data_IF_757467870986
#
_entry.id   IF_757467870986
#
_cell.length_a   1.000
_cell.length_b   1.000
_cell.length_c   1.000
_cell.angle_alpha   90.00
_cell.angle_beta   90.00
_cell.angle_gamma   90.00
#
_symmetry.space_group_name_H-M   'P 1'
#
loop_
_entity.id
_entity.type
_entity.pdbx_description
1 polymer ?
#
# COMPACT_ATOMS: atom_id res chain seq x y z
N UNK A 1 -5.06 -19.96 -15.03
CA UNK A 1 -4.15 -19.71 -16.05
C UNK A 1 -4.27 -18.20 -16.90
N UNK A 2 -5.42 -17.79 -17.74
CA UNK A 2 -5.54 -16.57 -18.50
C UNK A 2 -5.74 -15.46 -17.34
N UNK A 3 -6.53 -15.57 -16.20
CA UNK A 3 -6.07 -14.48 -15.18
C UNK A 3 -4.94 -14.32 -14.59
N UNK A 4 -4.23 -15.29 -14.05
CA UNK A 4 -2.66 -14.73 -13.74
C UNK A 4 -1.80 -13.84 -14.85
N UNK A 5 -2.37 -14.24 -15.83
CA UNK A 5 -1.23 -13.90 -17.06
C UNK A 5 -2.49 -12.37 -17.33
N UNK A 6 -3.28 -11.64 -17.15
CA UNK A 6 -4.05 -10.75 -17.08
C UNK A 6 -3.73 -9.69 -15.66
N UNK A 7 -3.22 -10.58 -14.81
CA UNK A 7 -2.70 -9.89 -13.67
C UNK A 7 -1.17 -9.16 -13.87
N UNK A 8 -0.35 -10.25 -14.41
CA UNK A 8 0.83 -9.80 -14.80
C UNK A 8 1.07 -8.30 -15.90
N UNK A 9 0.38 -8.86 -16.86
CA UNK A 9 -0.14 -7.65 -17.88
C UNK A 9 -0.76 -6.59 -17.27
N UNK A 10 -1.32 -6.74 -16.10
CA UNK A 10 -1.80 -4.97 -15.79
C UNK A 10 -0.78 -4.35 -15.27
N UNK A 11 0.11 -5.15 -14.26
CA UNK A 11 0.97 -4.15 -13.63
C UNK A 11 2.07 -3.95 -14.34
N UNK A 12 2.60 -4.65 -15.26
CA UNK A 12 3.24 -4.78 -17.05
C UNK A 12 2.81 -2.91 -17.39
N UNK A 13 1.58 -3.19 -17.79
CA UNK A 13 1.50 -2.12 -18.03
C UNK A 13 1.07 -0.36 -17.34
N UNK A 14 0.95 -0.88 -16.18
CA UNK A 14 0.79 0.18 -14.97
C UNK A 14 2.18 0.58 -14.81
N UNK A 15 3.63 -0.48 -15.28
CA UNK A 15 4.88 0.38 -15.00
C UNK A 15 4.85 0.83 -16.51
N UNK A 16 4.49 0.80 -17.68
CA UNK A 16 5.22 1.32 -18.61
C UNK A 16 4.38 2.82 -18.98
N UNK A 17 2.80 2.67 -18.51
CA UNK A 17 2.52 4.01 -18.01
C UNK A 17 3.14 5.09 -17.38
N UNK A 18 3.90 4.21 -16.29
CA UNK A 18 4.25 5.48 -15.05
C UNK A 18 5.61 5.57 -15.83
N UNK A 19 6.58 4.98 -16.18
CA UNK A 19 7.58 5.32 -16.92
C UNK A 19 7.74 6.24 -18.80
N UNK A 20 6.34 5.89 -19.19
CA UNK A 20 6.12 7.21 -20.07
C UNK A 20 5.89 8.18 -19.52
N UNK A 21 4.98 8.45 -18.04
CA UNK A 21 4.33 9.68 -17.62
C UNK A 21 6.07 10.46 -17.15
N UNK A 22 6.75 9.73 -16.59
CA UNK A 22 8.24 10.00 -16.19
C UNK A 22 8.88 10.44 -17.10
N UNK A 23 9.41 10.21 -18.29
CA UNK A 23 9.88 10.66 -19.66
C UNK A 23 9.07 11.94 -19.97
N UNK A 24 8.06 11.73 -20.00
CA UNK A 24 7.22 13.23 -20.47
C UNK A 24 7.65 14.47 -19.50
N UNK A 25 7.94 13.90 -18.27
CA UNK A 25 7.91 14.78 -17.06
C UNK A 25 6.83 15.33 -16.36
N UNK A 26 5.85 14.60 -16.56
CA UNK A 26 4.38 14.79 -15.78
C UNK A 26 4.38 14.50 -14.33
N UNK A 27 5.17 13.10 -14.10
CA UNK A 27 5.63 12.71 -12.86
C UNK A 27 6.75 13.20 -12.63
N UNK A 28 7.25 13.09 -11.34
CA UNK A 28 9.37 13.18 -10.78
C UNK A 28 8.67 12.71 -9.39
N UNK A 29 10.44 12.45 -9.57
CA UNK A 29 10.69 12.06 -7.89
C UNK A 29 9.34 11.63 -7.33
N UNK A 30 9.55 11.53 -6.07
CA UNK A 30 8.09 10.98 -4.98
C UNK A 30 7.02 10.90 -5.88
N UNK A 31 6.70 11.91 -6.15
CA UNK A 31 5.26 11.71 -6.70
C UNK A 31 5.12 10.38 -8.08
N UNK A 32 6.34 9.99 -8.82
CA UNK A 32 6.21 9.17 -9.54
C UNK A 32 6.38 7.53 -8.88
N UNK A 33 7.10 7.67 -8.13
CA UNK A 33 6.97 6.31 -7.07
C UNK A 33 5.71 6.22 -6.36
N UNK A 34 5.12 7.51 -6.04
CA UNK A 34 3.57 7.18 -5.26
C UNK A 34 2.43 6.94 -6.08
N UNK A 35 2.75 7.49 -6.92
CA UNK A 35 1.82 6.60 -8.63
C UNK A 35 1.71 5.53 -8.73
N UNK A 36 3.06 4.96 -8.94
CA UNK A 36 3.07 3.85 -9.22
C UNK A 36 2.43 2.85 -7.96
N UNK A 37 2.86 3.45 -6.70
CA UNK A 37 2.57 2.57 -5.69
C UNK A 37 0.68 2.22 -5.51
N UNK A 38 0.52 3.84 -5.39
CA UNK A 38 -0.95 3.85 -5.80
C UNK A 38 -2.11 2.73 -6.59
N UNK A 39 -1.39 2.81 -8.09
CA UNK A 39 -2.17 2.36 -9.27
C UNK A 39 -1.77 0.51 -8.91
N UNK A 40 -0.86 0.29 -8.25
CA UNK A 40 -0.11 -0.89 -8.77
C UNK A 40 -0.69 -1.55 -7.48
N UNK A 41 -0.76 -1.02 -6.21
CA UNK A 41 -1.34 -1.55 -4.87
C UNK A 41 -2.86 -1.38 -5.27
N UNK A 42 -3.57 -0.67 -5.80
CA UNK A 42 -5.03 -0.92 -6.09
C UNK A 42 -5.87 -1.84 -6.73
N UNK A 43 -4.84 -2.04 -7.77
CA UNK A 43 -4.80 -3.04 -8.46
C UNK A 43 -4.45 -4.84 -7.95
N UNK A 44 -3.78 -4.24 -7.26
CA UNK A 44 -3.14 -5.88 -6.53
C UNK A 44 -4.32 -6.42 -5.74
N UNK A 45 -5.01 -5.38 -4.78
CA UNK A 45 -6.12 -5.72 -3.88
C UNK A 45 -7.25 -6.09 -4.32
N UNK A 46 -7.41 -5.79 -5.75
CA UNK A 46 -8.50 -6.48 -6.75
C UNK A 46 -8.28 -8.25 -6.86
N UNK A 47 -7.27 -8.21 -6.40
CA UNK A 47 -6.60 -10.19 -7.27
C UNK A 47 -7.08 -10.89 -6.83
N UNK A 48 -7.74 -10.93 -5.07
CA UNK A 48 -8.39 -12.24 -4.64
C UNK A 48 -9.62 -12.46 -5.26
N UNK A 49 -10.36 -11.65 -5.97
CA UNK A 49 -11.19 -12.10 -6.86
C UNK A 49 -10.94 -12.10 -8.42
N UNK A 50 -9.92 -12.61 -8.50
CA UNK A 50 -9.23 -12.84 -10.32
C UNK A 50 -8.71 -14.01 -10.17
N UNK A 51 -8.39 -14.58 -9.19
CA UNK A 51 -7.14 -15.66 -8.96
C UNK A 51 -7.48 -16.05 -7.78
N UNK A 52 -7.34 -17.62 -7.70
CA UNK A 52 -6.72 -18.41 -6.53
C UNK A 52 -5.70 -17.85 -5.56
N UNK A 53 -6.21 -18.31 -4.07
CA UNK A 53 -5.17 -17.58 -2.95
C UNK A 53 -3.65 -18.37 -3.30
N UNK A 54 -3.45 -19.46 -3.77
CA UNK A 54 -2.14 -20.29 -4.28
C UNK A 54 -1.56 -19.41 -5.73
N UNK A 55 -2.25 -18.91 -6.88
CA UNK A 55 -1.94 -18.21 -7.46
C UNK A 55 -1.30 -16.86 -7.29
N UNK A 56 -2.19 -16.01 -6.42
CA UNK A 56 -2.11 -15.09 -5.88
C UNK A 56 -0.67 -15.18 -5.09
N UNK A 57 -0.33 -15.80 -4.22
CA UNK A 57 0.90 -16.00 -3.53
C UNK A 57 2.03 -16.22 -4.14
N UNK A 58 1.90 -17.20 -5.53
CA UNK A 58 3.13 -17.40 -6.24
C UNK A 58 3.49 -15.89 -7.17
N UNK A 59 2.24 -14.98 -7.40
CA UNK A 59 2.49 -13.74 -8.33
C UNK A 59 2.84 -13.21 -7.01
N UNK A 60 2.79 -13.00 -6.18
CA UNK A 60 3.21 -12.43 -5.10
C UNK A 60 4.92 -12.02 -4.86
N UNK A 61 5.30 -13.64 -5.06
CA UNK A 61 6.47 -14.32 -4.81
C UNK A 61 7.15 -13.65 -6.44
N UNK A 62 6.86 -14.06 -7.05
CA UNK A 62 7.57 -13.41 -8.52
C UNK A 62 7.69 -11.75 -8.55
N UNK A 63 6.59 -10.82 -8.03
CA UNK A 63 6.79 -9.62 -7.71
C UNK A 63 8.30 -9.18 -7.26
N UNK A 64 8.22 -10.23 -6.22
CA UNK A 64 8.85 -10.06 -4.62
C UNK A 64 10.32 -10.43 -5.54
N UNK A 65 10.68 -11.44 -6.25
CA UNK A 65 12.23 -11.72 -6.97
C UNK A 65 12.39 -10.81 -8.35
N UNK A 66 11.33 -10.26 -8.64
CA UNK A 66 11.29 -8.92 -9.88
C UNK A 66 12.23 -7.60 -9.44
N UNK A 67 11.69 -7.68 -8.20
CA UNK A 67 12.20 -6.30 -7.38
C UNK A 67 13.14 -6.24 -7.16
N UNK A 68 13.31 -7.58 -6.46
CA UNK A 68 15.03 -7.99 -5.70
C UNK A 68 15.90 -8.06 -7.26
N UNK A 69 15.38 -8.68 -8.30
CA UNK A 69 16.49 -9.09 -9.01
C UNK A 69 17.21 -7.59 -10.05
N UNK A 70 15.86 -6.42 -9.77
CA UNK A 70 15.90 -5.07 -10.45
C UNK A 70 17.26 -4.36 -9.47
N UNK A 71 17.50 -4.59 -8.42
CA UNK A 71 17.95 -3.72 -7.41
C UNK A 71 19.41 -4.32 -7.76
N UNK A 72 19.75 -5.67 -8.33
CA UNK A 72 21.36 -6.36 -8.87
C UNK A 72 21.65 -5.75 -10.50
N UNK A 73 20.10 -5.59 -10.87
CA UNK A 73 20.64 -5.25 -12.36
C UNK A 73 19.37 -4.84 -12.74
N UNK A 74 19.60 -3.19 -13.15
CA UNK A 74 18.84 -2.39 -13.61
C UNK A 74 17.86 -2.71 -14.62
N UNK A 75 16.86 -3.36 -14.71
CA UNK A 75 16.21 -3.20 -16.31
C UNK A 75 15.14 -2.45 -16.00
N UNK A 76 15.00 -1.71 -15.24
CA UNK A 76 14.03 -0.66 -15.42
C UNK A 76 14.86 0.30 -14.39
N UNK A 77 14.61 1.55 -14.93
CA UNK A 77 15.65 2.90 -14.44
C UNK A 77 14.34 3.28 -13.23
N UNK A 78 14.12 2.06 -12.23
CA UNK A 78 13.52 2.52 -10.81
C UNK A 78 13.91 3.49 -10.37
N UNK A 79 13.80 4.89 -10.21
CA UNK A 79 14.23 6.08 -9.89
C UNK A 79 14.39 6.56 -8.20
N UNK A 80 14.40 5.40 -7.79
CA UNK A 80 14.21 5.51 -5.96
C UNK A 80 15.72 5.77 -5.65
N UNK A 81 16.60 5.26 -6.70
CA UNK A 81 18.03 5.18 -6.47
C UNK A 81 19.02 6.67 -6.77
N UNK A 82 17.97 7.80 -7.08
CA UNK A 82 18.85 9.31 -7.94
C UNK A 82 18.29 9.67 -6.58
N UNK A 83 17.32 9.80 -5.77
CA UNK A 83 16.67 10.44 -4.88
C UNK A 83 17.48 10.70 -3.44
N UNK A 84 18.67 9.23 -3.27
CA UNK A 84 19.64 9.67 -2.56
C UNK A 84 18.89 9.07 -0.94
N UNK A 85 17.62 8.20 -0.89
CA UNK A 85 17.24 7.75 -0.32
C UNK A 85 16.75 6.23 -0.60
N UNK A 86 18.13 5.63 0.27
CA UNK A 86 17.64 3.98 -0.04
C UNK A 86 16.39 3.76 0.67
N UNK A 87 15.17 3.93 0.01
CA UNK A 87 14.21 3.15 1.20
C UNK A 87 13.98 1.84 0.17
N UNK A 88 13.76 0.90 1.74
CA UNK A 88 13.29 -0.78 1.41
C UNK A 88 11.19 -0.76 1.15
N UNK A 89 10.51 0.34 1.08
CA UNK A 89 9.45 0.29 0.56
C UNK A 89 8.41 -0.80 -0.28
N UNK A 90 9.50 -0.84 -1.16
CA UNK A 90 9.22 -1.55 -2.65
C UNK A 90 9.65 -2.90 -1.95
N UNK A 91 10.41 -3.59 -1.39
CA UNK A 91 10.95 -4.88 -1.38
C UNK A 91 9.50 -4.96 -0.13
N UNK A 92 9.74 -4.20 1.49
CA UNK A 92 8.65 -4.55 2.31
C UNK A 92 7.12 -4.13 1.81
N UNK A 93 6.40 -3.59 0.83
CA UNK A 93 5.28 -3.91 0.14
C UNK A 93 5.34 -5.28 -0.48
N UNK A 94 6.37 -5.77 -1.67
CA UNK A 94 5.89 -6.66 -1.71
C UNK A 94 5.74 -7.85 -0.60
N UNK A 95 6.61 -7.81 0.23
CA UNK A 95 6.32 -8.69 1.93
C UNK A 95 5.05 -8.55 2.22
N UNK A 96 4.41 -7.53 2.26
CA UNK A 96 3.57 -7.43 3.11
C UNK A 96 2.26 -8.06 2.34
N UNK A 97 2.21 -8.06 0.58
CA UNK A 97 1.88 -8.70 -0.30
C UNK A 97 1.28 -10.18 -0.10
N UNK A 98 2.64 -10.73 0.30
CA UNK A 98 3.16 -12.09 0.46
C UNK A 98 2.75 -12.53 1.37
N UNK A 99 2.80 -11.96 2.58
CA UNK A 99 2.80 -12.64 3.45
C UNK A 99 0.76 -12.36 4.17
N UNK A 100 0.08 -11.15 3.37
CA UNK A 100 -1.03 -10.75 3.84
C UNK A 100 -1.75 -12.04 3.17
N UNK A 101 -1.16 -12.45 1.88
CA UNK A 101 -1.63 -13.85 0.46
C UNK A 101 -2.13 -14.72 1.68
N UNK A 102 -1.20 -15.38 2.41
CA UNK A 102 -0.93 -16.15 3.50
C UNK A 102 -2.04 -16.08 4.77
N UNK A 103 -2.36 -15.21 5.19
CA UNK A 103 -2.69 -15.13 6.37
C UNK A 103 -4.21 -14.55 6.32
N UNK A 104 -4.43 -13.80 5.37
CA UNK A 104 -6.04 -13.02 5.27
C UNK A 104 -6.56 -14.16 4.83
N UNK A 105 -7.80 -14.45 5.13
CA UNK A 105 -8.98 -15.42 5.57
C UNK A 105 -9.94 -15.11 4.97
N UNK A 106 -10.36 -13.68 4.51
CA UNK A 106 -11.05 -13.04 3.49
C UNK A 106 -10.68 -11.88 2.30
N UNK A 107 -11.14 -11.89 1.55
CA UNK A 107 -10.86 -11.22 0.61
C UNK A 107 -10.52 -10.08 0.98
N UNK A 108 -11.65 -9.71 1.38
CA UNK A 108 -12.03 -8.06 1.97
C UNK A 108 -10.68 -7.86 2.91
N UNK A 109 -10.38 -8.65 3.77
CA UNK A 109 -9.44 -8.44 4.89
C UNK A 109 -8.15 -8.13 3.88
N UNK A 110 -8.04 -9.17 2.46
CA UNK A 110 -6.77 -8.94 1.84
C UNK A 110 -6.82 -7.64 1.26
N UNK A 111 -7.81 -7.28 0.51
CA UNK A 111 -7.57 -5.90 0.11
C UNK A 111 -8.06 -4.45 0.73
N UNK A 112 -8.29 -4.43 1.66
CA UNK A 112 -8.42 -3.61 2.75
C UNK A 112 -7.03 -3.30 3.06
N UNK A 113 -6.34 -4.15 4.19
CA UNK A 113 -4.73 -4.43 4.20
C UNK A 113 -3.84 -3.67 3.05
N UNK A 114 -4.10 -4.33 2.02
CA UNK A 114 -3.54 -3.43 0.84
C UNK A 114 -3.99 -2.09 0.69
N UNK A 115 -5.24 -1.59 0.27
CA UNK A 115 -5.62 -0.66 -0.03
C UNK A 115 -4.94 0.68 0.95
N UNK A 116 -4.73 0.39 2.12
CA UNK A 116 -4.83 1.49 3.36
C UNK A 116 -3.21 1.39 3.39
N UNK A 117 -1.96 0.70 2.84
CA UNK A 117 -1.02 1.27 2.55
C UNK A 117 -0.86 1.76 0.77
N UNK A 118 -1.88 1.52 0.20
CA UNK A 118 -1.49 1.54 -1.47
C UNK A 118 -1.91 3.73 -1.26
N UNK A 119 -3.62 3.56 -0.51
CA UNK A 119 -4.00 4.89 -0.79
C UNK A 119 -4.00 5.99 0.34
N UNK A 120 -3.91 5.13 1.59
CA UNK A 120 -3.62 6.01 2.80
C UNK A 120 -2.48 6.50 2.69
N UNK A 121 -1.43 5.84 2.75
CA UNK A 121 0.16 6.32 2.73
C UNK A 121 0.37 6.97 1.43
N UNK A 122 -0.19 6.58 0.11
CA UNK A 122 0.39 6.98 -0.97
C UNK A 122 -0.19 8.15 -1.12
N UNK A 123 -1.74 8.57 -0.75
CA UNK A 123 -2.11 9.84 -0.57
C UNK A 123 -1.45 10.80 0.34
N UNK A 124 -1.59 10.12 1.20
CA UNK A 124 -0.95 10.99 2.58
C UNK A 124 0.56 11.70 2.18
N UNK A 125 1.33 10.94 1.44
CA UNK A 125 2.82 11.14 1.07
C UNK A 125 2.70 12.41 0.06
N UNK A 126 2.07 12.16 -0.86
CA UNK A 126 1.35 12.89 -2.15
C UNK A 126 1.29 14.71 -1.60
N UNK A 127 0.29 14.67 -0.84
CA UNK A 127 -0.38 15.76 -0.56
C UNK A 127 0.38 16.03 0.21
N UNK A 128 0.95 15.63 1.41
CA UNK A 128 1.96 15.97 2.36
C UNK A 128 3.33 17.21 1.66
N UNK A 129 3.76 16.00 0.74
CA UNK A 129 4.50 16.87 0.03
C UNK A 129 4.25 18.50 -0.49
N UNK A 130 2.86 18.46 -0.90
CA UNK A 130 2.35 19.15 -1.82
C UNK A 130 2.05 20.52 -1.06
N UNK A 131 1.19 20.29 -0.39
CA UNK A 131 0.90 21.83 0.64
C UNK A 131 1.29 21.52 2.54
N UNK A 132 2.07 20.27 2.43
CA UNK A 132 2.55 20.27 4.02
C UNK A 132 4.17 20.78 4.65
N UNK A 133 4.20 21.90 3.65
CA UNK A 133 5.54 22.23 3.73
C UNK A 133 5.38 23.11 4.74
N UNK A 134 4.81 23.75 5.84
CA UNK A 134 4.79 25.04 6.17
C UNK A 134 4.38 23.85 7.72
N UNK A 135 3.88 22.90 7.89
CA UNK A 135 3.83 22.29 8.93
C UNK A 135 4.09 20.60 8.93
N UNK A 136 5.69 20.72 8.86
CA UNK A 136 6.80 19.78 8.97
C UNK A 136 6.96 19.52 10.07
N UNK A 137 7.16 18.17 10.55
CA UNK A 137 7.68 17.62 12.25
C UNK A 137 8.43 16.58 11.59
N UNK A 138 9.44 16.63 12.58
CA UNK A 138 10.61 14.98 12.58
C UNK A 138 10.35 14.24 13.16
N UNK A 139 10.09 13.04 12.98
CA UNK A 139 10.45 11.56 13.31
C UNK A 139 11.40 10.52 12.93
N UNK A 140 12.09 10.44 14.18
CA UNK A 140 13.70 9.82 14.07
C UNK A 140 14.19 10.02 13.17
N UNK A 141 14.70 11.73 12.52
CA UNK A 141 15.17 12.30 11.44
C UNK A 141 14.65 12.31 10.54
N UNK A 142 13.49 11.85 10.16
CA UNK A 142 12.28 12.43 8.97
C UNK A 142 11.53 12.74 9.20
N UNK A 143 11.09 13.50 7.54
CA UNK A 143 10.12 15.08 7.64
C UNK A 143 8.85 14.14 7.41
N UNK A 144 7.68 14.11 7.69
CA UNK A 144 6.27 14.09 8.31
C UNK A 144 5.67 15.62 8.37
N UNK A 145 4.54 15.62 7.64
CA UNK A 145 3.97 17.02 7.74
C UNK A 145 2.42 16.47 8.60
N UNK A 146 2.11 17.63 9.08
CA UNK A 146 0.66 17.01 9.35
C UNK A 146 -0.57 17.27 8.89
N UNK A 147 -0.16 18.04 7.83
CA UNK A 147 -1.52 17.57 6.64
C UNK A 147 -1.07 16.28 6.06
N UNK A 148 -0.33 15.75 6.05
CA UNK A 148 0.08 13.98 5.43
C UNK A 148 -0.85 13.06 6.53
N UNK A 149 -0.83 13.05 7.63
CA UNK A 149 -1.20 12.56 8.67
C UNK A 149 -2.72 12.87 8.49
N UNK A 150 -2.91 14.09 8.73
CA UNK A 150 -4.24 14.48 8.30
C UNK A 150 -5.68 13.54 7.06
N UNK A 151 -4.71 13.14 5.99
CA UNK A 151 -5.25 12.63 5.09
C UNK A 151 -4.65 11.18 4.79
N UNK A 152 -3.79 10.74 5.55
CA UNK A 152 -3.88 9.29 6.26
C UNK A 152 -4.83 8.76 6.75
N UNK A 153 -4.97 9.81 8.00
CA UNK A 153 -6.54 9.44 8.53
C UNK A 153 -7.96 9.35 7.78
N UNK A 154 -8.20 10.79 7.46
CA UNK A 154 -9.35 10.76 6.38
C UNK A 154 -9.67 9.41 5.56
N UNK A 155 -8.04 9.51 4.58
CA UNK A 155 -8.24 8.17 3.61
C UNK A 155 -9.02 7.04 4.63
N UNK A 156 -7.78 6.39 5.44
CA UNK A 156 -8.62 5.44 5.98
C UNK A 156 -9.58 4.79 6.53
N UNK A 157 -10.12 6.22 7.03
CA UNK A 157 -11.29 6.78 7.94
C UNK A 157 -12.21 6.38 6.56
N UNK A 158 -12.23 6.53 5.90
CA UNK A 158 -13.04 6.42 4.23
C UNK A 158 -13.19 4.85 3.80
N UNK A 159 -11.75 4.45 3.51
CA UNK A 159 -11.67 2.98 2.97
C UNK A 159 -12.15 1.99 3.83
N UNK A 160 -12.47 2.20 5.31
CA UNK A 160 -12.45 1.05 6.35
C UNK A 160 -14.01 0.95 6.49
N UNK A 161 -15.09 1.90 6.37
CA UNK A 161 -16.44 2.12 5.83
C UNK A 161 -16.91 1.40 4.70
N UNK A 162 -16.06 1.42 3.47
CA UNK A 162 -16.33 0.79 1.86
C UNK A 162 -16.08 -0.10 2.17
N UNK A 163 -14.98 -0.80 2.62
CA UNK A 163 -14.59 -2.26 2.68
C UNK A 163 -16.01 -3.01 3.62
N UNK A 164 -15.90 -2.78 4.69
CA UNK A 164 -17.15 -3.18 5.71
C UNK A 164 -18.11 -3.39 4.92
N UNK A 165 -18.99 -2.13 4.65
CA UNK A 165 -20.03 -2.50 3.99
C UNK A 165 -20.37 -3.51 2.35
N UNK A 166 -18.82 -3.66 2.22
CA UNK A 166 -18.91 -5.04 1.54
C UNK A 166 -19.18 -5.90 1.84
N UNK A 167 -18.51 -6.31 3.22
CA UNK A 167 -18.81 -7.61 3.83
C UNK A 167 -19.78 -7.29 5.29
N UNK A 168 -20.90 -7.26 5.07
CA UNK A 168 -21.56 -7.32 5.68
C UNK A 168 -21.64 -8.78 6.83
N UNK A 169 -21.75 -9.55 5.83
CA UNK A 169 -21.43 -10.86 6.79
C UNK A 169 -20.47 -10.92 8.04
N UNK A 170 -19.88 -10.16 7.81
CA UNK A 170 -18.33 -10.77 8.73
C UNK A 170 -18.64 -10.09 10.10
N UNK A 171 -19.14 -8.80 10.31
CA UNK A 171 -19.02 -8.42 11.49
C UNK A 171 -20.04 -7.73 12.43
N UNK A 172 -20.40 -7.85 13.56
CA UNK A 172 -21.56 -7.36 14.14
C UNK A 172 -21.39 -5.87 14.06
N UNK A 173 -22.42 -5.29 14.49
CA UNK A 173 -22.12 -4.03 14.39
C UNK A 173 -21.85 -3.10 15.65
N UNK A 174 -21.34 -3.31 16.56
CA UNK A 174 -20.75 -3.45 17.68
C UNK A 174 -18.85 -3.51 17.58
N UNK A 175 -18.47 -4.44 16.54
CA UNK A 175 -17.26 -4.97 16.13
C UNK A 175 -17.11 -3.44 15.15
N UNK A 176 -18.10 -3.06 13.81
CA UNK A 176 -17.84 -2.09 12.86
C UNK A 176 -17.41 -0.89 13.80
N UNK A 177 -18.28 -0.32 14.63
CA UNK A 177 -17.83 0.78 15.34
C UNK A 177 -16.34 0.80 16.10
N UNK A 178 -16.06 -0.59 16.25
CA UNK A 178 -15.10 -0.35 17.10
C UNK A 178 -13.67 0.18 15.85
N UNK A 179 -13.84 -0.61 14.93
CA UNK A 179 -13.06 -0.62 14.31
C UNK A 179 -13.20 0.66 13.36
N UNK A 180 -13.94 1.15 13.28
CA UNK A 180 -13.79 2.73 12.65
C UNK A 180 -13.48 3.98 13.77
N UNK A 181 -13.58 3.35 15.13
CA UNK A 181 -12.59 4.36 15.80
C UNK A 181 -11.34 4.03 16.24
N UNK A 182 -10.88 2.56 16.49
CA UNK A 182 -9.68 1.94 16.38
C UNK A 182 -8.43 2.17 15.47
N UNK A 183 -9.45 1.95 14.29
CA UNK A 183 -8.52 1.84 13.43
C UNK A 183 -7.43 2.33 12.58
N UNK A 184 -8.34 3.90 12.18
CA UNK A 184 -7.89 4.79 11.49
C UNK A 184 -6.67 5.61 11.92
N UNK A 185 -6.69 5.89 13.48
CA UNK A 185 -5.79 6.94 14.48
C UNK A 185 -4.90 5.52 14.90
N UNK A 186 -4.80 4.36 14.70
CA UNK A 186 -3.94 3.71 14.83
C UNK A 186 -2.85 3.16 13.87
N UNK A 187 -3.51 2.88 12.53
CA UNK A 187 -2.47 3.08 11.45
C UNK A 187 -1.88 4.66 11.13
N UNK A 188 -2.69 5.82 11.39
CA UNK A 188 -1.95 7.22 11.16
C UNK A 188 -0.68 6.96 12.38
N UNK A 189 -0.51 6.39 13.53
CA UNK A 189 0.31 6.43 14.50
C UNK A 189 1.19 6.01 13.82
N UNK A 190 1.25 5.17 13.31
CA UNK A 190 2.18 3.87 12.73
C UNK A 190 2.82 4.17 11.29
N UNK A 191 2.02 4.57 10.47
CA UNK A 191 2.64 5.75 9.47
C UNK A 191 3.56 7.01 10.04
N UNK A 192 3.20 7.56 11.07
CA UNK A 192 3.94 8.62 11.76
C UNK A 192 5.25 7.87 11.86
N UNK A 193 5.37 6.79 12.84
CA UNK A 193 6.16 6.50 13.77
C UNK A 193 7.48 5.35 12.36
N UNK A 194 6.87 4.99 11.49
CA UNK A 194 7.70 3.95 10.64
C UNK A 194 8.51 4.81 9.87
N UNK A 195 9.52 4.30 9.50
CA UNK A 195 10.84 5.27 8.89
C UNK A 195 11.37 4.38 8.07
N UNK A 196 12.45 4.45 6.59
CA UNK A 196 13.07 3.30 5.87
C UNK A 196 11.57 2.44 4.91
N UNK A 197 10.87 2.87 4.84
CA UNK A 197 9.82 2.52 4.23
C UNK A 197 9.03 1.23 4.71
N UNK A 198 9.13 1.02 6.02
CA UNK A 198 8.72 -0.09 7.07
C UNK A 198 7.42 0.16 7.32
N UNK A 199 6.63 1.19 6.81
CA UNK A 199 5.05 1.33 7.02
C UNK A 199 4.88 0.59 5.85
N UNK A 200 5.14 0.70 4.75
CA UNK A 200 4.76 -0.23 4.26
C UNK A 200 4.61 -1.77 4.17
N UNK A 201 4.55 -2.16 4.92
CA UNK A 201 5.08 -3.40 5.84
C UNK A 201 4.15 -3.86 7.66
N UNK A 202 4.42 -2.48 7.94
CA UNK A 202 3.81 -2.75 9.15
C UNK A 202 2.09 -2.02 8.93
N UNK A 203 1.77 -0.82 8.48
CA UNK A 203 0.31 -1.38 8.01
C UNK A 203 -0.74 -2.22 7.46
N UNK A 204 -0.15 -2.90 6.75
CA UNK A 204 -0.99 -4.18 5.91
C UNK A 204 -1.24 -5.37 6.92
N UNK A 205 -0.36 -5.44 7.78
CA UNK A 205 -0.08 -6.23 8.90
C UNK A 205 -1.03 -6.17 9.92
N UNK A 206 -0.71 -4.44 10.33
CA UNK A 206 -0.83 -4.00 11.76
C UNK A 206 -2.86 -4.33 11.33
N UNK A 207 -3.07 -4.01 10.08
CA UNK A 207 -4.77 -3.89 9.67
C UNK A 207 -4.89 -5.55 9.42
N UNK A 208 -4.65 -6.25 9.13
CA UNK A 208 -4.86 -7.53 9.27
C UNK A 208 -4.78 -8.26 10.16
N UNK A 209 -4.14 -8.06 11.12
CA UNK A 209 -4.34 -8.47 12.71
C UNK A 209 -5.49 -7.70 13.35
N UNK A 210 -5.70 -6.70 13.27
CA UNK A 210 -6.76 -5.97 13.98
C UNK A 210 -8.34 -6.61 12.96
N UNK A 211 -8.35 -6.56 12.27
CA UNK A 211 -9.66 -7.23 11.80
C UNK A 211 -9.70 -8.63 12.27
N UNK A 212 -9.11 -9.28 12.20
CA UNK A 212 -8.89 -10.79 12.71
C UNK A 212 -9.12 -11.01 14.19
N UNK A 213 -8.71 -9.97 15.26
CA UNK A 213 -8.62 -10.01 16.70
C UNK A 213 -10.23 -9.52 16.64
N UNK A 214 -10.71 -8.70 15.72
CA UNK A 214 -12.32 -8.18 16.07
C UNK A 214 -13.55 -8.69 15.63
N UNK A 215 -13.28 -9.98 14.46
CA UNK A 215 -14.08 -10.81 13.86
C UNK A 215 -13.87 -12.12 15.07
N UNK A 216 -13.11 -12.26 15.94
CA UNK A 216 -12.96 -13.63 16.47
C UNK A 216 -14.24 -13.45 17.69
#
# INVERSE_FOLDING_TARGET
MLAAIACLAGIFILLVITEYLYKRKILKGEYHRKFLHITAGSFIASWPWLVSWSTLQVLAILILLVILANRYIPFFNYHGRRLGRSTYGDIFFAIAILICSFFANDKIFFALAILEVALADGLAAVVGISYGKQWGYKVFGYRKTVIGSMVFWIVSASILPAALLAAHSVFSLQSYYFLLLLLPPTLTILENLAVFGVDNLAIPLATLIILRLVQA
#
